data_IF_401728322815
#
_entry.id   IF_401728322815
#
_cell.length_a   1.000
_cell.length_b   1.000
_cell.length_c   1.000
_cell.angle_alpha   90.00
_cell.angle_beta   90.00
_cell.angle_gamma   90.00
#
_symmetry.space_group_name_H-M   'P 1'
#
loop_
_entity.id
_entity.type
_entity.pdbx_description
1 polymer ?
#
# COMPACT_ATOMS: atom_id res chain seq x y z
N UNK A 1 12.71 -10.04 -17.56
CA UNK A 1 12.89 -10.94 -16.21
C UNK A 1 13.77 -9.89 -15.15
N UNK A 2 13.52 -8.42 -14.44
CA UNK A 2 13.97 -7.37 -13.49
C UNK A 2 13.16 -6.80 -12.98
N UNK A 3 13.51 -6.87 -11.88
CA UNK A 3 12.53 -6.42 -10.77
C UNK A 3 12.35 -7.08 -9.06
N UNK A 4 13.33 -8.22 -8.79
CA UNK A 4 13.29 -8.89 -7.80
C UNK A 4 14.11 -7.70 -6.61
N UNK A 5 14.60 -6.69 -6.46
CA UNK A 5 15.66 -6.62 -5.47
C UNK A 5 15.29 -5.28 -4.78
N UNK A 6 14.02 -4.58 -4.87
CA UNK A 6 13.38 -3.80 -3.79
C UNK A 6 12.55 -4.23 -3.07
N UNK A 7 12.41 -5.69 -2.58
CA UNK A 7 11.49 -6.27 -1.73
C UNK A 7 11.25 -5.68 -0.40
N UNK A 8 12.59 -5.27 0.31
CA UNK A 8 13.09 -5.40 1.57
C UNK A 8 13.64 -3.87 2.35
N UNK A 9 13.46 -2.57 1.32
CA UNK A 9 13.97 -1.40 1.60
C UNK A 9 12.63 -1.13 3.04
N UNK A 10 11.51 -1.39 2.81
CA UNK A 10 10.41 -0.32 3.00
C UNK A 10 10.49 -0.71 4.62
N UNK A 11 10.25 -1.97 5.38
CA UNK A 11 10.09 -2.07 6.50
C UNK A 11 11.09 -2.97 7.49
N UNK A 12 12.13 -2.53 7.35
CA UNK A 12 13.00 -3.52 8.52
C UNK A 12 12.94 -3.50 9.71
N UNK A 13 12.56 -2.19 10.58
CA UNK A 13 11.79 -2.22 12.08
C UNK A 13 10.60 -2.85 12.26
N UNK A 14 10.06 -3.60 11.31
CA UNK A 14 8.73 -4.47 12.35
C UNK A 14 8.49 -5.60 11.42
N UNK A 15 8.64 -6.15 10.54
CA UNK A 15 8.76 -6.92 9.28
C UNK A 15 7.73 -8.43 9.61
N UNK A 16 8.18 -8.78 11.14
CA UNK A 16 7.78 -10.11 11.87
C UNK A 16 6.45 -10.53 11.85
N UNK A 17 5.55 -9.96 11.74
CA UNK A 17 4.41 -10.21 11.64
C UNK A 17 3.07 -9.61 11.27
N UNK A 18 3.24 -9.22 9.48
CA UNK A 18 1.86 -9.02 8.83
C UNK A 18 1.60 -9.75 7.71
N UNK A 19 0.89 -10.15 7.82
CA UNK A 19 0.41 -10.84 6.38
C UNK A 19 0.41 -10.18 5.45
N UNK A 20 0.33 -10.99 4.42
CA UNK A 20 0.60 -10.05 3.22
C UNK A 20 -0.30 -10.80 2.12
N UNK A 21 -1.37 -9.67 1.14
CA UNK A 21 -1.91 -10.45 -0.19
C UNK A 21 -0.90 -10.29 -1.18
N UNK A 22 -1.16 -10.92 -2.22
CA UNK A 22 -0.22 -10.69 -3.23
C UNK A 22 -1.63 -10.69 -4.97
N UNK A 23 -1.51 -10.15 -6.20
CA UNK A 23 -2.53 -10.25 -6.70
C UNK A 23 -1.91 -11.78 -7.51
N UNK A 24 -2.41 -12.50 -8.33
CA UNK A 24 -2.03 -13.42 -9.43
C UNK A 24 -2.75 -13.91 -9.92
N UNK A 25 -1.99 -14.22 -11.44
CA UNK A 25 -2.94 -14.36 -12.81
C UNK A 25 -4.46 -14.57 -12.57
N UNK A 26 -4.69 -15.37 -11.98
CA UNK A 26 -6.15 -16.37 -12.33
C UNK A 26 -6.83 -15.67 -10.29
N UNK A 27 -5.97 -14.97 -9.45
CA UNK A 27 -6.77 -14.90 -8.15
C UNK A 27 -5.75 -13.83 -7.42
N UNK A 28 -5.74 -14.49 -6.18
CA UNK A 28 -4.96 -13.44 -5.23
C UNK A 28 -4.30 -14.62 -4.23
N UNK A 29 -3.02 -14.53 -3.47
CA UNK A 29 -2.71 -15.63 -2.46
C UNK A 29 -2.62 -14.70 -0.96
N UNK A 30 -2.49 -15.08 -0.06
CA UNK A 30 -2.53 -14.68 1.15
C UNK A 30 -1.45 -15.51 1.98
N UNK A 31 -0.25 -15.09 2.49
CA UNK A 31 0.64 -15.16 2.75
C UNK A 31 0.71 -14.70 4.96
N UNK A 32 0.11 -15.69 5.61
CA UNK A 32 -0.17 -15.78 7.05
C UNK A 32 1.26 -15.60 7.48
N UNK A 33 1.36 -14.60 8.72
CA UNK A 33 2.96 -15.00 9.57
C UNK A 33 2.84 -16.14 10.25
N UNK A 34 4.20 -16.74 10.34
CA UNK A 34 4.06 -18.49 10.88
C UNK A 34 3.28 -19.08 10.24
N UNK A 35 2.78 -19.13 9.45
CA UNK A 35 2.00 -20.30 8.08
C UNK A 35 3.33 -20.45 7.37
N UNK A 36 3.51 -22.12 6.88
CA UNK A 36 4.24 -22.68 6.23
C UNK A 36 3.83 -22.51 4.90
N UNK A 37 2.77 -22.33 4.62
CA UNK A 37 2.10 -22.25 2.90
C UNK A 37 1.69 -21.55 2.84
N UNK A 38 1.96 -20.82 1.74
CA UNK A 38 1.10 -19.74 0.75
C UNK A 38 -0.50 -20.36 0.75
N UNK A 39 -1.62 -19.90 0.93
CA UNK A 39 -2.81 -19.86 0.65
C UNK A 39 -3.19 -19.57 -0.75
N UNK A 40 -3.47 -19.85 -2.08
CA UNK A 40 -4.14 -19.29 -3.14
C UNK A 40 -5.22 -19.38 -3.01
N UNK A 41 -5.93 -18.50 -3.47
CA UNK A 41 -7.46 -18.28 -3.91
C UNK A 41 -7.84 -18.04 -5.15
N UNK A 42 -8.34 -18.55 -6.03
CA UNK A 42 -9.33 -18.53 -7.37
C UNK A 42 -9.99 -17.64 -7.37
N UNK A 43 -10.27 -16.92 -8.41
CA UNK A 43 -11.53 -15.81 -8.29
C UNK A 43 -12.47 -16.73 -8.69
N UNK A 44 -12.34 -17.95 -10.03
CA UNK A 44 -13.81 -18.65 -9.81
C UNK A 44 -14.64 -19.58 -8.88
N UNK A 45 -13.69 -19.69 -7.71
CA UNK A 45 -14.61 -19.89 -6.55
C UNK A 45 -14.18 -19.61 -5.11
N UNK A 46 -14.59 -17.94 -5.48
CA UNK A 46 -14.83 -16.58 -4.69
C UNK A 46 -16.60 -16.50 -4.80
N UNK A 47 -17.13 -16.69 -4.25
CA UNK A 47 -18.68 -16.70 -4.02
C UNK A 47 -18.94 -14.98 -4.33
N UNK A 48 -17.95 -13.93 -3.51
CA UNK A 48 -18.83 -13.28 -2.97
C UNK A 48 -17.23 -12.14 -2.21
N UNK A 49 -17.18 -10.91 -2.49
CA UNK A 49 -16.82 -10.03 -1.89
C UNK A 49 -17.01 -8.70 -1.40
N UNK A 50 -16.98 -8.47 -0.48
CA UNK A 50 -17.46 -7.03 0.03
C UNK A 50 -16.85 -6.29 1.15
N UNK A 51 -16.74 -5.24 1.47
CA UNK A 51 -16.80 -4.35 2.98
C UNK A 51 -17.23 -5.17 3.86
N UNK A 52 -16.55 -4.69 4.93
CA UNK A 52 -17.23 -4.54 6.22
C UNK A 52 -18.04 -3.23 6.31
N UNK A 53 -18.50 -2.84 7.45
CA UNK A 53 -19.59 -2.17 7.31
C UNK A 53 -18.64 -0.67 7.54
N UNK A 54 -17.07 -0.96 8.38
CA UNK A 54 -16.36 0.42 8.54
C UNK A 54 -15.50 0.52 7.39
N UNK A 55 -15.57 -0.27 6.27
CA UNK A 55 -14.36 -0.64 4.86
C UNK A 55 -12.75 -0.41 5.91
N UNK A 56 -13.24 -0.89 6.89
CA UNK A 56 -11.57 -1.31 6.95
C UNK A 56 -10.84 -2.96 6.69
N UNK A 57 -12.65 -4.01 6.53
CA UNK A 57 -11.49 -5.04 6.31
C UNK A 57 -12.44 -5.50 4.86
N UNK A 58 -12.04 -6.28 4.07
CA UNK A 58 -12.53 -7.03 3.14
C UNK A 58 -12.90 -8.45 3.60
N UNK A 59 -14.21 -8.80 3.24
CA UNK A 59 -14.57 -9.87 3.52
C UNK A 59 -15.09 -10.87 2.33
N UNK A 60 -14.07 -12.46 1.99
CA UNK A 60 -14.34 -12.78 1.11
C UNK A 60 -14.67 -13.91 1.19
N UNK A 61 -15.83 -14.61 0.39
CA UNK A 61 -16.86 -15.91 0.87
C UNK A 61 -15.95 -16.86 -0.45
N UNK A 62 -15.52 -17.76 0.26
CA UNK A 62 -14.23 -18.24 -0.45
C UNK A 62 -15.21 -20.40 -0.53
N UNK A 63 -15.79 -20.60 -1.15
CA UNK A 63 -16.07 -22.54 -0.97
C UNK A 63 -16.77 -22.62 0.37
N UNK A 64 -17.62 -21.77 0.94
CA UNK A 64 -18.27 -21.53 2.11
C UNK A 64 -17.77 -21.37 2.90
N UNK A 65 -16.69 -20.35 3.32
CA UNK A 65 -16.10 -20.05 4.13
C UNK A 65 -15.46 -18.50 3.97
N UNK A 66 -15.35 -17.93 5.34
CA UNK A 66 -14.81 -16.80 4.84
C UNK A 66 -13.52 -16.37 5.32
N UNK A 67 -12.97 -15.29 4.32
CA UNK A 67 -11.58 -14.87 4.81
C UNK A 67 -11.72 -13.31 4.88
N UNK A 68 -11.44 -13.14 6.01
CA UNK A 68 -11.06 -11.76 6.25
C UNK A 68 -9.87 -10.83 6.33
N UNK A 69 -9.66 -9.61 5.45
CA UNK A 69 -8.42 -9.11 5.04
C UNK A 69 -8.64 -7.59 5.08
N UNK A 70 -7.75 -7.41 6.37
CA UNK A 70 -7.62 -6.31 7.07
C UNK A 70 -7.07 -5.20 5.99
N UNK A 71 -7.31 -3.64 5.97
CA UNK A 71 -6.27 -2.68 5.11
C UNK A 71 -5.04 -2.53 6.03
N UNK A 72 -4.48 -2.90 7.48
CA UNK A 72 -3.14 -2.79 7.81
C UNK A 72 -2.40 -4.42 7.11
N UNK A 73 -3.17 -5.36 6.30
CA UNK A 73 -2.26 -6.27 5.80
C UNK A 73 -1.37 -5.62 4.34
N UNK A 74 -0.52 -6.13 4.21
CA UNK A 74 0.39 -5.85 3.05
C UNK A 74 -0.33 -6.37 1.67
N UNK A 75 -0.01 -5.61 0.49
CA UNK A 75 -0.98 -4.99 -0.72
C UNK A 75 -2.41 -5.48 -0.63
N UNK A 76 -3.58 -5.09 0.56
CA UNK A 76 -4.75 -4.87 1.08
C UNK A 76 -5.02 -3.75 -0.11
N UNK A 77 -4.47 -2.82 -0.52
CA UNK A 77 -4.54 -1.41 -1.10
C UNK A 77 -4.73 -2.27 -2.47
N UNK A 78 -3.80 -2.77 -3.09
CA UNK A 78 -3.57 -3.16 -4.50
C UNK A 78 -4.63 -4.12 -4.56
N UNK A 79 -5.44 -4.79 -3.57
CA UNK A 79 -6.32 -5.99 -4.09
C UNK A 79 -7.28 -5.41 -4.13
N UNK A 80 -7.73 -4.57 -3.04
CA UNK A 80 -9.39 -3.64 -3.70
C UNK A 80 -9.40 -2.92 -5.03
N UNK A 81 -7.99 -2.50 -5.57
CA UNK A 81 -8.27 -1.72 -6.69
C UNK A 81 -8.13 -2.91 -7.80
N UNK A 82 -8.13 -4.12 -7.94
CA UNK A 82 -7.99 -5.30 -8.58
C UNK A 82 -9.32 -6.53 -8.55
N UNK A 83 -9.79 -6.10 -7.63
CA UNK A 83 -10.76 -7.13 -7.63
C UNK A 83 -12.06 -6.69 -8.43
N UNK A 84 -12.18 -8.13 -9.47
CA UNK A 84 -12.79 -8.17 -10.53
C UNK A 84 -14.50 -7.64 -10.65
N UNK A 85 -14.53 -7.22 -11.42
CA UNK A 85 -16.10 -6.33 -11.72
C UNK A 85 -17.31 -7.11 -11.56
N UNK A 86 -17.19 -8.70 -11.71
CA UNK A 86 -18.14 -9.84 -11.53
C UNK A 86 -18.21 -9.64 -10.60
N UNK A 87 -17.82 -9.28 -9.00
CA UNK A 87 -18.64 -9.25 -7.83
C UNK A 87 -19.65 -8.51 -7.55
N UNK A 88 -20.46 -8.28 -7.88
CA UNK A 88 -21.62 -7.29 -7.53
C UNK A 88 -21.68 -6.54 -6.13
N UNK A 89 -21.09 -7.51 -5.32
CA UNK A 89 -21.52 -6.73 -3.51
C UNK A 89 -20.86 -6.16 -3.67
N UNK A 90 -19.40 -5.93 -3.92
CA UNK A 90 -18.15 -5.26 -3.85
C UNK A 90 -18.60 -3.65 -4.21
N UNK A 91 -17.93 -2.69 -3.10
CA UNK A 91 -18.28 -1.24 -3.41
C UNK A 91 -17.19 -0.52 -4.25
N UNK A 92 -17.25 -0.43 -5.98
CA UNK A 92 -16.12 -0.02 -6.66
C UNK A 92 -16.61 1.20 -6.39
N UNK A 93 -17.43 1.81 -5.79
CA UNK A 93 -17.67 3.49 -6.26
C UNK A 93 -16.74 3.89 -5.17
N UNK A 94 -16.75 2.79 -3.88
CA UNK A 94 -16.18 3.66 -2.61
C UNK A 94 -14.28 3.56 -3.47
N UNK A 95 -14.18 2.37 -3.65
CA UNK A 95 -12.65 2.52 -4.19
C UNK A 95 -12.10 3.14 -4.87
N UNK A 96 -12.99 3.60 -5.98
CA UNK A 96 -12.54 4.70 -7.00
C UNK A 96 -12.41 6.05 -6.45
N UNK A 97 -13.66 6.38 -5.13
CA UNK A 97 -14.07 7.91 -4.46
C UNK A 97 -12.33 7.62 -3.45
N UNK A 98 -12.11 6.91 -2.63
CA UNK A 98 -11.04 6.69 -1.76
C UNK A 98 -9.72 6.94 -2.75
N UNK A 99 -9.46 6.05 -3.73
CA UNK A 99 -8.44 6.49 -4.55
C UNK A 99 -7.90 7.37 -5.15
N UNK A 100 -8.74 8.54 -5.37
CA UNK A 100 -9.30 9.65 -6.62
C UNK A 100 -9.01 10.46 -5.21
N UNK A 101 -9.52 10.12 -4.14
CA UNK A 101 -9.19 11.51 -3.02
C UNK A 101 -7.55 11.65 -2.19
N UNK A 102 -6.75 10.53 -2.63
CA UNK A 102 -5.29 10.42 -1.90
C UNK A 102 -4.35 11.61 -3.03
N UNK A 103 -3.51 12.33 -2.08
CA UNK A 103 -2.70 13.26 -2.24
C UNK A 103 -1.51 12.70 -2.20
N UNK A 104 -0.52 13.74 -2.85
CA UNK A 104 0.55 12.90 -3.53
C UNK A 104 1.69 13.30 -2.16
N UNK A 105 2.22 12.59 -1.03
CA UNK A 105 3.27 12.72 -0.27
C UNK A 105 4.23 12.87 -0.67
N UNK A 106 5.28 14.43 -0.54
CA UNK A 106 6.15 14.55 -0.87
C UNK A 106 7.38 14.04 0.13
N UNK A 107 7.32 13.13 0.85
CA UNK A 107 8.30 12.56 1.88
C UNK A 107 8.87 11.36 0.67
N UNK A 108 7.97 10.27 0.61
CA UNK A 108 7.98 9.24 -0.35
C UNK A 108 7.60 9.09 -1.65
N UNK A 109 7.03 10.21 -2.35
CA UNK A 109 7.15 10.57 -3.39
C UNK A 109 6.04 9.29 -4.32
N UNK A 110 4.82 9.02 -2.99
CA UNK A 110 3.84 7.85 -3.26
C UNK A 110 2.44 9.04 -3.24
N UNK A 111 1.56 8.89 -3.96
CA UNK A 111 0.39 9.31 -3.70
C UNK A 111 -1.16 8.41 -2.84
N UNK A 112 -0.61 8.88 -1.46
CA UNK A 112 -1.02 8.21 -0.37
C UNK A 112 -1.61 8.78 0.59
N UNK A 113 -1.59 10.22 0.52
CA UNK A 113 -1.93 11.55 1.58
C UNK A 113 -3.38 11.02 1.78
N UNK A 114 -4.02 10.82 3.30
CA UNK A 114 -5.08 10.71 3.56
C UNK A 114 -5.69 11.73 5.00
N UNK A 115 -6.63 12.43 4.92
CA UNK A 115 -6.20 13.18 6.17
C UNK A 115 -4.82 13.55 6.84
N UNK A 116 -4.10 13.80 6.03
CA UNK A 116 -2.90 14.74 6.69
C UNK A 116 -1.74 13.97 6.76
N UNK A 117 -2.07 12.51 6.55
CA UNK A 117 -1.07 11.44 6.65
C UNK A 117 -0.25 10.37 5.73
N UNK A 118 0.68 10.25 5.13
CA UNK A 118 1.41 9.15 4.32
C UNK A 118 0.60 7.81 4.88
N UNK A 119 -0.30 7.39 4.52
CA UNK A 119 -0.77 5.78 4.76
C UNK A 119 0.81 4.59 4.22
N UNK A 120 1.73 5.26 3.12
CA UNK A 120 2.88 4.49 3.37
C UNK A 120 4.16 4.62 4.09
N UNK A 121 4.54 5.95 4.57
CA UNK A 121 5.62 6.36 4.83
C UNK A 121 5.57 7.02 6.60
N UNK A 122 3.98 6.69 7.06
CA UNK A 122 3.46 7.06 7.95
C UNK A 122 3.66 8.97 8.45
N UNK A 123 4.11 9.74 7.49
CA UNK A 123 4.66 10.95 7.80
C UNK A 123 3.55 11.56 7.26
N UNK A 124 2.88 13.05 8.62
CA UNK A 124 2.17 13.87 8.24
C UNK A 124 2.69 14.50 7.11
N UNK A 125 1.69 15.22 6.45
CA UNK A 125 2.23 15.76 5.28
C UNK A 125 2.31 17.36 5.41
N UNK A 126 3.08 17.82 4.44
CA UNK A 126 3.21 19.16 5.03
C UNK A 126 2.24 19.87 4.61
N UNK A 127 2.23 20.96 5.79
CA UNK A 127 1.22 22.52 5.75
C UNK A 127 1.57 23.59 6.44
N UNK A 128 1.17 24.74 6.07
CA UNK A 128 1.49 25.92 6.71
C UNK A 128 1.66 25.69 8.19
N UNK A 129 0.30 25.15 8.90
CA UNK A 129 0.26 25.30 10.40
C UNK A 129 1.62 24.72 10.87
N UNK A 130 1.92 23.48 10.38
CA UNK A 130 3.02 22.16 10.91
C UNK A 130 4.43 23.51 10.93
N UNK A 131 4.74 23.86 9.43
CA UNK A 131 6.24 24.37 9.64
C UNK A 131 5.91 25.54 8.89
N UNK A 132 6.75 26.71 8.46
CA UNK A 132 6.10 27.77 7.56
C UNK A 132 7.28 27.87 6.71
N UNK A 133 8.61 26.55 6.63
CA UNK A 133 9.52 26.18 5.19
C UNK A 133 8.86 24.81 4.42
N UNK A 134 8.45 24.94 3.58
CA UNK A 134 8.31 23.47 2.92
C UNK A 134 9.11 22.61 2.89
N UNK A 135 10.74 23.32 2.60
CA UNK A 135 11.50 22.85 1.53
C UNK A 135 12.84 22.66 2.52
N UNK A 136 12.70 23.02 3.84
CA UNK A 136 13.52 22.34 4.82
C UNK A 136 12.66 21.70 5.77
N UNK A 137 11.33 21.34 5.91
CA UNK A 137 10.70 20.21 6.69
C UNK A 137 10.34 18.62 5.63
N UNK A 138 10.44 18.90 4.30
CA UNK A 138 10.96 18.00 3.18
C UNK A 138 12.25 17.63 3.10
N UNK A 139 12.91 18.11 3.24
CA UNK A 139 14.37 17.91 3.06
C UNK A 139 14.78 16.72 4.77
N UNK A 140 14.35 17.24 5.50
CA UNK A 140 14.37 16.63 7.16
C UNK A 140 13.98 15.43 7.11
N UNK A 141 12.46 15.10 6.48
CA UNK A 141 11.69 14.19 6.59
C UNK A 141 12.09 13.30 5.71
N UNK A 142 12.91 13.03 4.22
CA UNK A 142 13.21 12.57 3.45
C UNK A 142 14.40 12.14 3.65
N UNK A 143 15.42 12.59 4.78
CA UNK A 143 16.79 12.38 5.42
C UNK A 143 16.27 11.39 6.35
N UNK A 144 15.25 11.32 6.99
CA UNK A 144 14.78 10.88 8.62
C UNK A 144 14.38 9.55 7.54
N UNK A 145 13.86 9.36 6.42
CA UNK A 145 13.14 8.21 5.58
C UNK A 145 13.60 7.50 4.96
N UNK A 146 14.75 7.86 4.35
CA UNK A 146 16.16 7.37 3.29
C UNK A 146 17.31 7.18 3.71
N UNK A 147 17.30 7.97 5.23
CA UNK A 147 18.64 7.50 6.19
C UNK A 147 19.41 6.27 5.86
N UNK A 148 19.02 4.72 5.80
CA UNK A 148 19.65 3.55 5.66
C UNK A 148 19.90 3.48 4.30
N UNK A 149 19.13 3.98 3.27
CA UNK A 149 19.43 4.30 1.88
C UNK A 149 20.99 4.93 1.73
N UNK A 150 20.83 6.12 2.07
CA UNK A 150 22.03 7.14 1.95
C UNK A 150 23.37 6.60 3.01
N UNK A 151 22.94 6.12 3.82
CA UNK A 151 24.29 5.54 4.28
C UNK A 151 24.78 4.55 3.61
N UNK A 152 24.04 3.47 3.16
CA UNK A 152 24.53 2.16 1.99
C UNK A 152 24.51 3.00 0.94
N UNK A 153 24.89 4.18 0.44
CA UNK A 153 25.45 4.63 -0.78
C UNK A 153 24.62 4.46 -1.91
N UNK A 154 23.45 4.25 -1.70
CA UNK A 154 22.29 3.49 -2.65
C UNK A 154 21.43 4.86 -3.38
N UNK A 155 21.57 4.93 -4.53
CA UNK A 155 20.96 5.61 -5.24
C UNK A 155 19.55 5.68 -4.80
N UNK A 156 18.51 6.90 -4.24
CA UNK A 156 17.15 6.93 -4.21
C UNK A 156 16.50 7.37 -5.62
N UNK A 157 16.03 6.48 -6.47
CA UNK A 157 15.34 6.59 -7.56
C UNK A 157 13.92 6.80 -7.59
N UNK A 158 12.82 7.56 -7.72
CA UNK A 158 11.95 7.64 -7.90
C UNK A 158 11.04 6.41 -8.31
N UNK A 159 10.55 6.20 -7.36
CA UNK A 159 9.29 4.89 -7.07
C UNK A 159 8.30 4.92 -8.47
N UNK A 160 8.66 3.72 -8.90
CA UNK A 160 7.88 3.42 -10.41
C UNK A 160 6.65 3.53 -10.18
N UNK A 161 6.29 2.60 -9.12
CA UNK A 161 4.91 2.19 -7.99
C UNK A 161 4.90 1.24 -6.96
N UNK A 162 5.06 2.09 -5.83
CA UNK A 162 5.18 1.24 -4.90
C UNK A 162 4.21 -0.30 -4.61
N UNK A 163 4.47 -0.42 -4.14
CA UNK A 163 4.17 -2.60 -3.39
C UNK A 163 3.14 -2.66 -3.27
N UNK A 164 2.61 -1.65 -2.66
CA UNK A 164 1.12 -1.27 -2.19
C UNK A 164 -0.51 -1.08 -3.57
N UNK A 165 0.22 -1.00 -4.31
CA UNK A 165 -0.98 -0.63 -5.49
C UNK A 165 -1.29 1.05 -5.98
N UNK A 166 -0.15 1.63 -5.03
CA UNK A 166 -0.39 3.20 -5.51
C UNK A 166 0.10 3.89 -6.41
N UNK A 167 -0.12 5.12 -6.81
CA UNK A 167 0.88 5.55 -8.37
C UNK A 167 1.70 6.11 -7.66
N UNK A 168 3.09 6.74 -7.89
CA UNK A 168 3.68 7.65 -8.00
C UNK A 168 3.74 8.75 -8.44
N UNK A 169 4.04 9.89 -7.75
CA UNK A 169 3.82 11.59 -8.07
C UNK A 169 4.66 11.46 -9.21
N UNK A 170 4.22 11.83 -10.61
CA UNK A 170 5.24 12.25 -11.36
C UNK A 170 5.82 13.81 -11.04
N UNK A 171 5.65 14.16 -9.96
CA UNK A 171 6.11 15.60 -10.15
C UNK A 171 6.67 15.50 -8.34
N UNK A 172 6.78 14.60 -8.42
CA UNK A 172 7.60 14.08 -7.15
C UNK A 172 9.77 14.73 -7.09
N UNK A 173 9.75 15.32 -5.86
CA UNK A 173 11.38 16.07 -6.02
C UNK A 173 11.90 15.41 -4.58
N UNK A 174 13.27 15.27 -5.24
CA UNK A 174 14.08 14.44 -4.02
C UNK A 174 15.23 16.45 -3.39
N UNK A 175 14.69 16.42 -2.06
CA UNK A 175 15.93 17.49 -1.27
C UNK A 175 16.82 17.38 -0.77
N UNK A 176 17.16 15.97 -1.03
CA UNK A 176 18.87 15.51 0.02
C UNK A 176 19.57 15.94 -0.66
#
# INVERSE_FOLDING_TARGET
>A
MIGYLMRNVFYKKQTFELTRISLVEYGFSVNRPFEAKLKLYHWKDVRSIRFSDNYNEVIVEYLGRQIILRNSNIGWYEFIQNVPSTFENFDFKYVAEFIDSLKPCGVCGIVTVREQTCIVCETIAWNDEIHKDKVAYLTSKQSEFYAELVKDGKEIKKIVEPEHGFKADSNWKLYL
#
